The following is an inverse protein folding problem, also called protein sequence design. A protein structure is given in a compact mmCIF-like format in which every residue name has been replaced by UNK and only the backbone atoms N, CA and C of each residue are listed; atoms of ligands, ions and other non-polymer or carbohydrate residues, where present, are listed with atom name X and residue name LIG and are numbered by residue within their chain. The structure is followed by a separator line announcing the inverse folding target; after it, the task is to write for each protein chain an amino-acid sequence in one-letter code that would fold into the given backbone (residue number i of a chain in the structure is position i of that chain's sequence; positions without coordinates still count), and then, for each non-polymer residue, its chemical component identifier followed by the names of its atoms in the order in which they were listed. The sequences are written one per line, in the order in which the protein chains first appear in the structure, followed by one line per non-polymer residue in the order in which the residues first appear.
data_IF_641678192195
#
_entry.id   IF_641678192195
#
_cell.length_a   1.000
_cell.length_b   1.000
_cell.length_c   1.000
_cell.angle_alpha   90.00
_cell.angle_beta   90.00
_cell.angle_gamma   90.00
#
_symmetry.space_group_name_H-M   'P 1'
#
loop_
_entity.id
_entity.type
_entity.pdbx_description
1 polymer ?
#
# COMPACT_ATOMS: atom_id res chain seq x y z
N UNK A 1 -61.60 -58.03 32.54
CA UNK A 1 -61.00 -57.28 33.56
C UNK A 1 -59.69 -57.24 34.08
N UNK A 2 -58.70 -56.52 33.06
CA UNK A 2 -57.36 -55.83 33.46
C UNK A 2 -56.59 -56.26 34.61
N UNK A 3 -55.23 -57.21 33.86
CA UNK A 3 -54.00 -56.27 33.98
C UNK A 3 -52.78 -57.30 33.46
N UNK A 4 -52.41 -57.10 32.37
CA UNK A 4 -50.91 -57.14 32.08
C UNK A 4 -50.22 -55.56 32.29
N UNK A 5 -49.47 -55.68 33.81
CA UNK A 5 -49.29 -54.53 34.26
C UNK A 5 -47.89 -55.17 34.50
N UNK A 6 -46.47 -55.08 33.65
CA UNK A 6 -45.45 -54.96 34.25
C UNK A 6 -44.49 -55.53 33.35
N UNK A 7 -43.63 -54.58 32.57
CA UNK A 7 -42.38 -54.80 31.85
C UNK A 7 -41.99 -53.63 31.13
N UNK A 8 -42.19 -52.57 30.74
CA UNK A 8 -42.02 -51.18 29.77
C UNK A 8 -41.62 -50.21 30.45
N UNK A 9 -41.37 -50.43 31.65
CA UNK A 9 -40.75 -49.45 32.64
C UNK A 9 -39.15 -48.95 32.84
N UNK A 10 -38.17 -50.33 32.72
CA UNK A 10 -36.77 -49.98 33.28
C UNK A 10 -36.20 -49.30 31.93
N UNK A 11 -36.69 -49.89 30.24
CA UNK A 11 -35.68 -49.97 29.11
C UNK A 11 -36.14 -48.73 29.00
N UNK A 12 -37.40 -47.95 28.82
CA UNK A 12 -37.39 -46.50 28.49
C UNK A 12 -36.60 -45.83 29.22
N UNK A 13 -36.49 -45.78 30.46
CA UNK A 13 -35.93 -44.91 31.46
C UNK A 13 -34.42 -45.26 31.32
N UNK A 14 -33.84 -45.90 31.06
CA UNK A 14 -32.36 -46.47 30.59
C UNK A 14 -32.14 -45.54 29.47
N UNK A 15 -33.59 -45.64 28.44
CA UNK A 15 -33.01 -44.96 27.13
C UNK A 15 -33.14 -43.26 27.34
N UNK A 16 -33.97 -42.60 28.18
CA UNK A 16 -33.87 -41.42 28.47
C UNK A 16 -32.34 -40.80 28.84
N UNK A 17 -31.90 -41.61 30.17
CA UNK A 17 -31.11 -40.99 30.30
C UNK A 17 -29.78 -41.54 29.63
N UNK A 18 -29.68 -42.46 28.77
CA UNK A 18 -28.46 -42.25 27.47
C UNK A 18 -28.91 -41.64 26.40
N UNK A 19 -30.25 -40.82 26.26
CA UNK A 19 -30.71 -39.38 25.63
C UNK A 19 -30.26 -38.20 25.82
N UNK A 20 -30.69 -38.85 27.55
CA UNK A 20 -29.74 -36.99 28.59
C UNK A 20 -28.52 -36.74 28.26
N UNK A 21 -27.76 -38.10 28.50
CA UNK A 21 -26.40 -37.85 28.69
C UNK A 21 -25.62 -37.58 27.02
N UNK A 22 -26.78 -37.93 26.09
CA UNK A 22 -25.74 -37.92 24.69
C UNK A 22 -26.62 -36.28 23.99
N UNK A 23 -27.22 -35.51 24.82
CA UNK A 23 -27.97 -34.37 24.60
C UNK A 23 -26.69 -33.65 25.31
N UNK A 24 -26.83 -33.79 26.77
CA UNK A 24 -25.70 -32.90 27.30
C UNK A 24 -24.12 -32.83 26.76
N UNK A 25 -23.77 -34.05 26.26
CA UNK A 25 -22.67 -34.27 25.86
C UNK A 25 -21.98 -33.38 24.40
N UNK A 26 -23.46 -33.67 23.45
CA UNK A 26 -23.46 -33.05 22.01
C UNK A 26 -23.38 -31.06 22.60
N UNK A 27 -24.30 -30.82 23.30
CA UNK A 27 -24.49 -29.38 23.70
C UNK A 27 -22.89 -29.04 24.16
N UNK A 28 -21.96 -29.57 25.24
CA UNK A 28 -21.11 -29.53 25.44
C UNK A 28 -20.19 -29.19 24.42
N UNK A 29 -20.46 -30.19 23.26
CA UNK A 29 -19.53 -30.60 22.18
C UNK A 29 -19.40 -29.61 21.14
N UNK A 30 -20.62 -29.03 21.08
CA UNK A 30 -21.33 -27.75 20.71
C UNK A 30 -20.84 -26.58 20.63
N UNK A 31 -20.99 -26.07 22.01
CA UNK A 31 -20.23 -25.21 22.80
C UNK A 31 -18.70 -24.69 22.23
N UNK A 32 -17.73 -26.09 22.83
CA UNK A 32 -16.48 -25.88 22.88
C UNK A 32 -15.68 -26.05 21.43
N UNK A 33 -17.04 -26.63 20.23
CA UNK A 33 -16.61 -25.90 18.58
C UNK A 33 -17.16 -24.83 18.29
N UNK A 34 -18.10 -23.97 19.05
CA UNK A 34 -18.45 -22.51 18.57
C UNK A 34 -17.62 -21.80 19.07
N UNK A 35 -16.66 -22.30 20.59
CA UNK A 35 -15.82 -21.71 21.17
C UNK A 35 -14.48 -21.54 20.77
N UNK A 36 -14.62 -22.59 19.80
CA UNK A 36 -12.61 -22.96 19.14
C UNK A 36 -12.95 -22.12 18.01
N UNK A 37 -13.99 -22.54 17.27
CA UNK A 37 -14.13 -21.34 15.83
C UNK A 37 -14.18 -20.08 15.88
N UNK A 38 -14.72 -19.42 17.24
CA UNK A 38 -14.80 -17.78 17.94
C UNK A 38 -13.42 -17.49 18.37
N UNK A 39 -12.45 -18.30 18.57
CA UNK A 39 -11.35 -18.19 18.92
C UNK A 39 -10.03 -18.09 17.49
N UNK A 40 -10.63 -19.02 17.10
CA UNK A 40 -9.94 -19.01 15.70
C UNK A 40 -9.76 -17.73 14.44
N UNK A 41 -11.12 -17.03 14.63
CA UNK A 41 -11.70 -16.02 14.58
C UNK A 41 -10.73 -14.90 14.95
N UNK A 42 -10.42 -15.41 16.14
CA UNK A 42 -9.36 -14.31 17.13
C UNK A 42 -8.12 -14.01 16.21
N UNK A 43 -7.61 -13.23 15.77
CA UNK A 43 -5.92 -13.07 15.34
C UNK A 43 -5.44 -12.60 16.44
N UNK A 44 -4.92 -13.56 17.37
CA UNK A 44 -4.03 -13.40 18.03
C UNK A 44 -2.53 -12.81 17.77
N UNK A 45 -2.38 -12.64 16.83
CA UNK A 45 -1.36 -11.76 16.41
C UNK A 45 -1.84 -10.19 16.25
N UNK A 46 -2.97 -10.04 16.02
CA UNK A 46 -3.78 -8.75 16.15
C UNK A 46 -4.06 -8.23 17.42
N UNK A 47 -4.52 -9.30 18.62
CA UNK A 47 -4.40 -8.61 19.82
C UNK A 47 -2.87 -8.17 20.36
N UNK A 48 -2.16 -8.94 20.31
CA UNK A 48 -0.74 -8.61 20.49
C UNK A 48 -0.44 -7.58 19.86
N UNK A 49 -0.67 -6.54 18.66
CA UNK A 49 -0.46 -5.70 17.87
C UNK A 49 -0.62 -4.48 19.05
N UNK A 50 -0.99 -4.61 20.14
CA UNK A 50 -1.49 -3.56 20.98
C UNK A 50 -0.47 -2.86 21.76
N UNK A 51 0.30 -3.79 22.29
CA UNK A 51 1.14 -3.27 23.44
C UNK A 51 2.44 -3.42 22.64
N UNK A 52 2.45 -3.73 21.68
CA UNK A 52 4.42 -3.49 21.11
C UNK A 52 4.42 -2.28 21.12
N UNK A 53 5.54 -1.49 21.39
CA UNK A 53 6.14 0.19 20.77
C UNK A 53 5.98 -0.19 19.38
N UNK A 54 5.61 1.07 18.35
CA UNK A 54 5.84 0.94 17.18
C UNK A 54 7.66 0.95 16.46
N UNK A 55 7.57 0.65 15.93
CA UNK A 55 9.15 0.51 15.58
C UNK A 55 9.14 2.18 14.74
N UNK A 56 11.20 2.60 15.41
CA UNK A 56 11.35 3.74 15.01
C UNK A 56 12.16 3.11 13.91
N UNK A 57 11.63 3.91 12.62
CA UNK A 57 13.00 4.34 11.92
C UNK A 57 13.27 5.59 11.67
N UNK A 58 14.71 5.58 10.46
CA UNK A 58 15.23 6.79 10.17
C UNK A 58 14.63 7.55 9.14
N UNK A 59 14.35 8.79 9.08
CA UNK A 59 13.74 9.82 7.94
C UNK A 59 14.52 10.32 7.32
N UNK A 60 15.66 9.67 6.27
CA UNK A 60 16.02 10.32 5.40
C UNK A 60 17.09 8.99 4.85
N UNK A 61 17.80 9.46 3.67
CA UNK A 61 18.44 7.74 3.42
C UNK A 61 19.90 8.05 3.36
N UNK A 62 20.34 9.62 4.38
CA UNK A 62 21.84 9.12 4.72
C UNK A 62 21.59 8.43 6.45
N UNK A 63 20.46 9.20 7.13
CA UNK A 63 20.24 8.61 8.26
C UNK A 63 20.07 6.57 8.28
N UNK A 64 19.40 6.31 7.28
CA UNK A 64 19.25 4.88 6.70
C UNK A 64 20.94 4.65 6.23
N UNK A 65 21.90 5.04 6.66
CA UNK A 65 23.07 4.88 6.05
C UNK A 65 22.44 4.38 3.94
N UNK A 66 22.16 4.88 3.36
CA UNK A 66 22.16 4.70 1.71
C UNK A 66 22.37 6.03 1.16
N UNK A 67 22.75 6.28 -0.43
CA UNK A 67 22.37 6.85 -1.27
C UNK A 67 21.99 6.35 -2.52
N UNK A 68 21.81 7.00 -3.57
CA UNK A 68 22.12 6.68 -5.06
C UNK A 68 23.56 7.10 -5.13
N UNK A 69 24.01 6.21 -5.97
CA UNK A 69 25.34 6.57 -7.20
C UNK A 69 24.82 7.33 -7.93
N UNK A 70 25.79 7.15 -9.11
CA UNK A 70 25.90 7.95 -9.87
C UNK A 70 25.29 7.62 -11.40
N UNK A 71 24.93 6.32 -11.19
CA UNK A 71 24.40 5.05 -11.83
C UNK A 71 23.00 4.83 -11.80
N UNK A 72 22.40 5.49 -10.38
CA UNK A 72 21.43 5.75 -10.10
C UNK A 72 20.60 5.04 -9.49
N UNK A 73 21.86 4.01 -8.89
CA UNK A 73 21.53 2.47 -7.93
C UNK A 73 21.07 2.93 -6.04
N UNK A 74 20.14 2.19 -5.67
CA UNK A 74 20.34 2.32 -4.23
C UNK A 74 21.61 1.51 -3.67
N UNK A 75 22.62 1.88 -2.68
CA UNK A 75 24.08 1.49 -2.02
C UNK A 75 23.85 2.03 -0.52
N UNK A 76 24.59 1.21 0.25
CA UNK A 76 24.94 1.51 1.63
C UNK A 76 26.20 2.51 1.00
N UNK A 77 26.27 3.89 2.45
CA UNK A 77 27.28 4.69 1.97
C UNK A 77 28.96 4.20 2.40
N UNK A 78 28.87 3.29 3.12
CA UNK A 78 29.95 2.75 3.80
C UNK A 78 30.83 1.46 3.36
N UNK A 79 29.54 0.59 2.75
CA UNK A 79 30.25 -0.57 2.06
C UNK A 79 29.81 -0.65 0.57
N UNK A 80 29.35 -0.12 -0.04
CA UNK A 80 28.55 0.34 -1.69
C UNK A 80 27.51 -1.15 -1.39
N UNK A 81 27.20 -1.77 -0.11
CA UNK A 81 26.32 -2.83 -0.97
C UNK A 81 25.25 -2.47 -1.35
N UNK A 82 24.11 -3.47 -1.85
CA UNK A 82 22.45 -3.11 -2.24
C UNK A 82 22.04 -3.76 -0.75
N UNK A 83 20.83 -2.98 -0.99
CA UNK A 83 19.80 -3.12 0.31
C UNK A 83 19.36 -4.72 0.57
N UNK A 84 19.44 -5.01 1.27
CA UNK A 84 19.09 -6.23 2.08
C UNK A 84 17.82 -6.06 2.70
N UNK A 85 16.75 -6.84 2.01
CA UNK A 85 15.17 -7.00 2.63
C UNK A 85 15.31 -7.50 4.07
N UNK A 86 15.89 -9.16 3.78
CA UNK A 86 15.85 -9.95 5.00
C UNK A 86 17.20 -9.43 6.12
N UNK A 87 17.57 -8.19 6.72
CA UNK A 87 18.30 -7.95 7.41
C UNK A 87 18.33 -8.39 8.92
N UNK A 88 17.01 -9.12 9.40
CA UNK A 88 17.34 -9.95 10.35
C UNK A 88 16.24 -11.07 10.09
N UNK A 89 16.86 -12.62 10.23
CA UNK A 89 16.41 -13.61 9.99
C UNK A 89 14.73 -13.95 10.47
N UNK A 90 14.63 -13.85 11.94
CA UNK A 90 13.67 -14.01 12.43
C UNK A 90 12.67 -12.38 12.61
N UNK A 91 12.83 -11.57 11.98
CA UNK A 91 12.28 -10.49 12.71
C UNK A 91 11.03 -10.11 11.21
N UNK A 92 10.66 -10.78 10.40
CA UNK A 92 9.90 -10.48 9.57
C UNK A 92 8.93 -9.32 9.28
N UNK A 93 8.44 -9.36 10.39
CA UNK A 93 7.42 -7.98 10.59
C UNK A 93 8.29 -6.30 10.70
N UNK A 94 9.41 -6.07 11.43
CA UNK A 94 10.32 -5.29 11.40
C UNK A 94 11.18 -5.28 9.61
N UNK A 95 11.26 -6.27 9.44
CA UNK A 95 12.08 -6.11 8.07
C UNK A 95 11.02 -5.51 6.93
N UNK A 96 9.84 -5.93 7.56
CA UNK A 96 8.80 -5.20 6.13
C UNK A 96 8.48 -3.55 6.35
N UNK A 97 8.63 -3.39 7.85
CA UNK A 97 8.23 -2.04 8.30
C UNK A 97 9.54 -1.05 8.13
N UNK A 98 10.62 -1.74 7.61
CA UNK A 98 11.86 -1.07 7.55
C UNK A 98 11.64 -0.92 6.41
N UNK A 99 11.71 -1.83 5.14
CA UNK A 99 11.25 -1.61 3.21
C UNK A 99 10.55 -0.96 3.56
N UNK A 100 9.12 -0.37 4.07
CA UNK A 100 8.28 0.38 4.01
C UNK A 100 8.57 1.92 4.20
N UNK A 101 8.89 2.01 5.53
CA UNK A 101 9.82 3.18 5.94
C UNK A 101 10.84 4.01 4.72
N UNK A 102 11.70 2.92 4.08
CA UNK A 102 12.80 3.15 3.04
C UNK A 102 11.99 3.32 2.18
N UNK A 103 10.98 3.21 1.40
CA UNK A 103 10.01 3.51 0.49
C UNK A 103 9.59 4.80 0.67
N UNK A 104 8.63 4.89 2.28
CA UNK A 104 8.63 6.44 1.78
C UNK A 104 9.24 7.55 1.76
N UNK A 105 10.64 7.21 2.08
CA UNK A 105 12.01 8.12 2.12
C UNK A 105 12.11 8.22 0.87
N UNK A 106 12.31 6.93 -0.33
CA UNK A 106 12.34 7.00 -1.49
C UNK A 106 11.21 7.79 -2.68
N UNK A 107 10.06 7.76 -1.76
CA UNK A 107 9.16 8.10 -2.47
C UNK A 107 9.67 10.04 -2.26
N UNK A 108 9.67 10.86 -1.44
CA UNK A 108 10.06 12.32 -1.14
C UNK A 108 11.54 12.45 -1.88
N UNK A 109 12.39 11.28 -1.91
CA UNK A 109 13.71 11.90 -3.05
C UNK A 109 13.60 11.56 -4.50
N UNK A 110 12.19 10.70 -4.66
CA UNK A 110 11.22 11.09 -6.40
C UNK A 110 11.02 12.10 -6.53
N UNK A 111 10.43 12.86 -5.90
CA UNK A 111 9.34 14.04 -5.63
C UNK A 111 10.59 15.06 -5.80
N UNK A 112 11.37 15.13 -5.01
CA UNK A 112 12.70 16.44 -5.31
C UNK A 112 13.56 16.04 -6.13
N UNK A 113 13.59 15.00 -7.31
CA UNK A 113 13.98 14.69 -8.22
C UNK A 113 13.10 15.41 -9.52
N UNK A 114 11.78 15.16 -9.36
CA UNK A 114 11.05 15.49 -10.27
C UNK A 114 10.93 17.57 -10.32
N UNK A 115 10.80 17.43 -9.30
CA UNK A 115 10.92 19.56 -9.33
C UNK A 115 12.45 19.50 -9.31
N UNK A 116 13.62 19.26 -9.04
CA UNK A 116 14.61 19.70 -9.03
C UNK A 116 15.27 19.47 -10.41
N UNK A 117 15.60 18.45 -11.12
CA UNK A 117 16.31 17.34 -12.14
C UNK A 117 15.06 17.59 -13.32
N UNK A 118 13.10 17.41 -13.43
CA UNK A 118 13.11 17.80 -14.16
C UNK A 118 11.63 18.88 -14.39
N UNK A 119 12.10 19.85 -13.73
CA UNK A 119 11.29 21.05 -13.37
C UNK A 119 9.80 21.34 -13.40
N UNK A 120 9.41 20.13 -12.85
CA UNK A 120 7.97 19.80 -12.83
C UNK A 120 7.45 20.64 -11.24
N UNK A 121 6.28 21.35 -11.39
CA UNK A 121 5.70 21.78 -10.49
C UNK A 121 4.35 20.84 -9.39
N UNK A 122 4.25 20.96 -8.45
CA UNK A 122 3.60 20.28 -7.50
C UNK A 122 2.39 20.65 -7.23
N UNK A 123 1.52 20.77 -7.75
CA UNK A 123 -0.15 21.33 -7.98
C UNK A 123 -1.18 20.58 -6.98
N UNK A 124 -1.50 21.22 -6.10
CA UNK A 124 -2.81 20.56 -4.89
C UNK A 124 -3.86 20.68 -5.56
N UNK A 125 -5.18 19.83 -5.60
CA UNK A 125 -6.46 19.40 -6.34
C UNK A 125 -7.06 18.89 -5.52
N UNK A 126 -8.59 19.74 -5.43
CA UNK A 126 -8.66 20.77 -5.83
C UNK A 126 -8.01 22.35 -5.72
N UNK A 127 -8.05 22.59 -6.66
CA UNK A 127 -7.42 24.36 -6.59
C UNK A 127 -7.66 25.48 -5.25
N UNK A 128 -9.39 25.14 -5.70
CA UNK A 128 -10.68 26.01 -4.87
C UNK A 128 -11.09 25.07 -4.36
N UNK A 129 -10.10 24.82 -3.15
CA UNK A 129 -10.49 23.30 -1.57
C UNK A 129 -11.14 24.52 -0.70
N UNK A 130 -12.23 23.79 0.13
CA UNK A 130 -12.54 23.88 1.34
C UNK A 130 -11.91 23.20 2.38
N UNK A 131 -11.46 23.30 3.63
CA UNK A 131 -11.17 23.36 4.70
C UNK A 131 -11.34 21.56 5.23
N UNK A 132 -12.37 20.99 4.83
CA UNK A 132 -12.58 19.18 4.97
C UNK A 132 -13.10 18.70 3.51
N UNK A 133 -12.59 19.65 2.40
CA UNK A 133 -12.56 18.45 1.35
C UNK A 133 -10.94 17.62 1.04
N UNK A 134 -11.42 16.27 0.57
CA UNK A 134 -10.26 15.99 0.11
C UNK A 134 -9.31 16.69 -0.62
N UNK A 135 -7.63 16.28 -0.79
CA UNK A 135 -6.84 16.37 -1.56
C UNK A 135 -5.98 15.57 -2.17
N UNK A 136 -5.82 15.77 -3.02
CA UNK A 136 -4.63 15.32 -4.16
C UNK A 136 -3.82 16.10 -4.79
N UNK A 137 -2.37 15.50 -5.37
CA UNK A 137 -1.63 16.47 -6.12
C UNK A 137 -1.06 15.91 -7.88
N UNK A 138 -0.81 16.61 -8.47
CA UNK A 138 -0.03 16.47 -9.66
C UNK A 138 1.09 16.95 -9.97
N UNK A 139 2.15 16.22 -10.92
CA UNK A 139 3.16 17.21 -10.76
C UNK A 139 3.04 17.67 -12.68
N UNK A 140 3.07 18.89 -12.79
CA UNK A 140 3.39 19.21 -14.37
C UNK A 140 4.38 20.14 -14.87
N UNK A 141 4.50 19.99 -16.35
CA UNK A 141 5.58 20.78 -16.45
C UNK A 141 5.37 22.30 -16.35
N UNK A 142 6.04 23.35 -16.50
CA UNK A 142 5.66 24.67 -16.79
C UNK A 142 4.65 25.40 -17.50
N UNK A 143 4.87 24.86 -18.77
CA UNK A 143 4.36 25.04 -20.17
C UNK A 143 2.88 24.12 -20.03
N UNK A 144 2.81 23.19 -18.91
CA UNK A 144 1.01 21.98 -18.96
C UNK A 144 0.37 22.61 -19.44
N UNK A 145 -0.43 23.87 -18.65
CA UNK A 145 -1.84 24.27 -19.31
C UNK A 145 -1.56 25.20 -20.18
N UNK A 146 -0.65 25.88 -20.93
CA UNK A 146 -0.50 27.01 -21.74
C UNK A 146 0.13 26.39 -23.71
N UNK A 147 0.43 25.03 -22.85
CA UNK A 147 0.80 24.53 -24.20
C UNK A 147 -0.12 24.07 -25.49
N UNK A 148 -0.55 24.47 -26.61
CA UNK A 148 -1.16 24.28 -27.42
C UNK A 148 -1.09 22.60 -28.53
N UNK A 149 -0.20 22.36 -28.37
CA UNK A 149 0.71 21.56 -29.25
C UNK A 149 0.22 19.89 -28.74
N UNK A 150 0.73 19.02 -27.83
CA UNK A 150 0.82 17.62 -27.38
C UNK A 150 1.31 18.03 -25.87
N UNK A 151 0.36 17.02 -25.21
CA UNK A 151 0.29 16.62 -23.92
C UNK A 151 0.61 15.03 -24.17
N UNK A 152 1.68 14.55 -22.79
CA UNK A 152 2.01 13.75 -22.57
C UNK A 152 1.58 13.14 -20.87
N UNK A 153 0.80 12.24 -20.81
CA UNK A 153 -0.15 12.09 -19.36
C UNK A 153 0.98 11.14 -18.98
N UNK A 154 1.24 10.72 -18.11
CA UNK A 154 1.60 9.57 -17.09
C UNK A 154 0.70 9.15 -15.96
N UNK A 155 0.62 8.38 -16.09
CA UNK A 155 -0.40 7.67 -14.68
C UNK A 155 0.36 6.48 -14.19
N UNK A 156 0.44 6.42 -13.04
CA UNK A 156 0.91 5.55 -12.28
C UNK A 156 -0.33 4.53 -11.97
N UNK A 157 0.41 3.19 -11.57
CA UNK A 157 -0.82 2.33 -10.96
C UNK A 157 -1.35 2.53 -9.31
N UNK A 158 -2.01 1.60 -8.70
CA UNK A 158 -2.68 1.71 -7.68
C UNK A 158 -2.09 1.11 -6.52
N UNK A 159 -2.37 1.36 -5.17
CA UNK A 159 -1.57 1.04 -4.09
C UNK A 159 -0.99 1.47 -3.45
N UNK A 160 0.85 1.03 -3.40
CA UNK A 160 1.67 1.93 -3.03
C UNK A 160 2.89 2.53 -3.34
N UNK A 161 2.66 2.74 -4.99
CA UNK A 161 3.10 3.36 -5.43
C UNK A 161 2.44 4.37 -5.89
N UNK A 162 3.67 5.91 -6.06
CA UNK A 162 3.00 7.07 -6.24
C UNK A 162 3.69 7.91 -7.12
N UNK A 163 3.68 9.20 -7.34
CA UNK A 163 3.82 10.23 -8.74
C UNK A 163 5.26 9.87 -8.65
N UNK A 164 5.41 9.81 -10.25
CA UNK A 164 7.18 9.38 -10.65
C UNK A 164 7.68 8.12 -10.76
N UNK A 165 6.79 7.48 -9.51
CA UNK A 165 7.32 6.13 -9.85
C UNK A 165 6.20 4.76 -10.85
N UNK A 166 7.44 3.65 -10.96
CA UNK A 166 7.27 2.58 -11.30
C UNK A 166 6.50 1.38 -10.71
N UNK A 167 7.76 0.99 -9.62
CA UNK A 167 7.83 0.30 -8.26
C UNK A 167 8.86 0.66 -7.61
N UNK A 168 8.56 0.52 -6.52
CA UNK A 168 9.50 0.89 -5.52
C UNK A 168 10.83 -0.28 -5.48
N UNK A 169 10.17 -1.35 -5.61
CA UNK A 169 10.96 -2.82 -6.16
C UNK A 169 12.30 -2.99 -6.81
N UNK A 170 11.75 -2.13 -7.98
CA UNK A 170 12.74 -1.79 -9.11
C UNK A 170 14.05 -0.73 -8.77
N UNK A 171 13.01 0.73 -7.98
CA UNK A 171 13.99 1.50 -7.53
C UNK A 171 15.31 0.97 -6.35
N UNK A 172 14.61 -0.08 -5.10
CA UNK A 172 15.64 -0.39 -4.56
C UNK A 172 16.87 -1.39 -4.78
N UNK A 173 16.48 -2.55 -5.64
CA UNK A 173 17.17 -3.39 -5.89
C UNK A 173 17.94 -2.90 -7.40
N UNK A 174 17.28 -2.31 -8.25
CA UNK A 174 17.66 -2.17 -9.60
C UNK A 174 18.21 -0.32 -9.44
N UNK A 175 17.69 0.45 -9.92
CA UNK A 175 18.22 1.79 -10.05
C UNK A 175 16.64 2.27 -10.05
N UNK A 176 17.31 3.78 -10.16
CA UNK A 176 16.28 4.96 -10.77
C UNK A 176 15.63 5.16 -11.82
N UNK A 177 15.89 4.70 -12.97
CA UNK A 177 15.90 4.29 -14.15
C UNK A 177 14.64 3.48 -14.52
N UNK A 178 14.84 2.28 -14.29
CA UNK A 178 14.19 1.23 -14.45
C UNK A 178 12.70 1.36 -13.69
N UNK A 179 12.80 2.40 -12.13
CA UNK A 179 12.02 2.32 -11.41
C UNK A 179 11.11 3.19 -11.25
N UNK A 180 11.74 4.30 -11.77
CA UNK A 180 10.77 5.71 -11.76
C UNK A 180 10.69 6.15 -13.52
N UNK A 181 9.40 6.92 -13.64
CA UNK A 181 8.85 7.60 -14.84
C UNK A 181 9.23 8.88 -15.34
N UNK A 182 10.92 9.30 -14.38
CA UNK A 182 12.12 9.99 -15.00
C UNK A 182 12.75 9.99 -16.57
N UNK A 183 13.17 8.82 -16.47
CA UNK A 183 13.48 8.63 -17.69
C UNK A 183 12.83 8.94 -18.77
N UNK A 184 11.50 8.76 -19.13
CA UNK A 184 10.37 8.94 -20.12
C UNK A 184 9.96 10.58 -19.43
N UNK A 185 10.37 11.34 -18.91
CA UNK A 185 10.01 12.50 -18.41
C UNK A 185 11.13 13.52 -19.15
N UNK A 186 12.09 13.09 -18.51
CA UNK A 186 13.91 13.49 -19.62
C UNK A 186 13.51 13.28 -20.78
N UNK A 187 13.34 12.41 -21.54
CA UNK A 187 13.23 12.09 -22.93
C UNK A 187 11.79 12.79 -23.68
N UNK A 188 11.13 13.10 -22.97
CA UNK A 188 10.22 13.68 -24.07
C UNK A 188 10.57 15.66 -23.98
N UNK A 189 11.25 15.60 -22.86
CA UNK A 189 11.65 17.65 -22.65
C UNK A 189 12.21 17.53 -23.80
N UNK A 190 13.73 16.16 -23.74
CA UNK A 190 14.40 16.85 -24.87
C UNK A 190 13.55 16.14 -26.25
N UNK A 191 12.97 15.62 -26.52
CA UNK A 191 12.40 15.79 -27.78
C UNK A 191 11.81 16.91 -28.26
N UNK A 192 10.79 17.66 -27.21
CA UNK A 192 9.57 18.72 -27.25
C UNK A 192 11.57 20.02 -27.68
N UNK A 193 11.93 20.30 -26.88
CA UNK A 193 13.52 20.89 -27.16
C UNK A 193 13.89 20.95 -28.70
N UNK A 194 14.26 19.60 -29.15
CA UNK A 194 14.90 19.48 -30.24
C UNK A 194 13.83 19.70 -31.36
N UNK A 195 12.56 19.17 -31.62
CA UNK A 195 11.84 19.40 -32.48
C UNK A 195 11.08 20.28 -32.96
N UNK A 196 10.80 21.37 -31.91
CA UNK A 196 9.98 22.49 -31.73
C UNK A 196 8.44 22.02 -31.42
N UNK A 197 8.45 20.43 -31.47
CA UNK A 197 7.28 20.30 -31.12
C UNK A 197 6.94 20.43 -29.48
N UNK A 198 6.40 20.88 -28.77
CA UNK A 198 6.32 21.36 -27.28
C UNK A 198 5.67 20.32 -27.09
N UNK A 199 6.21 19.34 -26.31
CA UNK A 199 5.53 18.56 -25.02
C UNK A 199 5.34 18.74 -23.98
N UNK A 200 4.06 19.03 -23.76
CA UNK A 200 3.70 19.87 -22.14
C UNK A 200 3.29 18.20 -21.29
N UNK A 201 4.00 17.69 -20.04
CA UNK A 201 4.25 16.68 -19.69
C UNK A 201 3.18 16.86 -18.18
N UNK A 202 2.23 16.07 -17.95
CA UNK A 202 1.36 15.89 -16.63
C UNK A 202 1.42 14.46 -16.62
N UNK A 203 1.75 14.59 -14.80
CA UNK A 203 1.78 13.31 -14.08
C UNK A 203 0.62 13.27 -13.33
N UNK A 204 -0.07 12.33 -13.25
CA UNK A 204 -1.08 12.13 -12.88
C UNK A 204 -1.47 11.21 -11.56
N UNK A 205 -1.73 11.82 -10.08
CA UNK A 205 -1.72 10.79 -8.94
C UNK A 205 -3.32 10.07 -9.45
N UNK A 206 -3.62 8.92 -9.43
CA UNK A 206 -4.85 8.30 -9.14
C UNK A 206 -4.55 7.43 -8.12
N UNK A 207 -5.20 7.78 -7.16
CA UNK A 207 -5.51 7.34 -5.80
C UNK A 207 -6.93 6.49 -6.01
N UNK A 208 -6.99 5.11 -6.82
CA UNK A 208 -8.37 4.16 -7.02
C UNK A 208 -8.84 4.45 -5.80
N UNK A 209 -8.12 4.11 -4.47
CA UNK A 209 -9.23 4.07 -3.56
C UNK A 209 -9.72 4.74 -2.62
N UNK A 210 -10.01 6.17 -3.03
CA UNK A 210 -11.00 7.40 -2.71
C UNK A 210 -11.79 7.49 -3.38
N UNK A 211 -12.67 6.41 -4.07
CA UNK A 211 -13.70 7.90 -4.54
C UNK A 211 -13.38 8.18 -6.49
N UNK A 212 -14.71 8.15 -7.08
CA UNK A 212 -14.16 8.12 -8.66
C UNK A 212 -14.87 9.90 -8.57
N UNK A 213 -15.27 10.37 -7.40
CA UNK A 213 -15.07 11.93 -7.54
C UNK A 213 -13.77 12.42 -7.99
N UNK A 214 -12.38 12.27 -7.36
CA UNK A 214 -11.35 13.18 -7.86
C UNK A 214 -10.71 12.85 -8.83
N UNK A 215 -11.22 11.52 -9.73
CA UNK A 215 -10.98 11.46 -10.78
C UNK A 215 -11.80 12.53 -11.96
N UNK A 216 -13.09 12.16 -11.74
CA UNK A 216 -14.28 13.50 -12.44
C UNK A 216 -13.04 14.88 -12.29
N UNK A 217 -13.57 15.09 -10.96
CA UNK A 217 -12.72 16.52 -10.34
C UNK A 217 -11.63 17.03 -10.93
N UNK A 218 -10.23 16.07 -11.05
CA UNK A 218 -8.90 16.45 -11.51
C UNK A 218 -9.38 16.27 -13.18
N UNK A 219 -10.09 16.01 -13.96
CA UNK A 219 -10.13 15.65 -15.34
C UNK A 219 -10.81 16.91 -15.61
N UNK A 220 -12.30 17.17 -14.96
CA UNK A 220 -12.43 18.49 -14.87
C UNK A 220 -12.06 19.59 -14.87
N UNK A 221 -10.70 19.91 -13.96
CA UNK A 221 -10.02 21.02 -13.68
C UNK A 221 -8.81 21.39 -14.69
N UNK A 222 -8.72 20.14 -14.97
CA UNK A 222 -7.29 20.10 -16.18
C UNK A 222 -8.27 20.56 -17.73
N UNK A 223 -9.14 20.53 -17.59
CA UNK A 223 -9.92 20.90 -19.14
C UNK A 223 -9.40 20.13 -20.17
N UNK A 224 -9.34 18.30 -19.72
CA UNK A 224 -8.91 17.43 -20.30
C UNK A 224 -10.40 16.43 -21.00
#
# INVERSE_FOLDING_TARGET
MISHLCAATPVLYILWIAMAQIAAGQEDREKTTALKDLLSRIDLDELMKKDEPPFTFPKTLEEFEYAFNEYGQLRHLKTGEPFVFNAREDLHRWNQKRYEALGEIITQYVYELLEKKCNMTKQILPEERTDDEPTSFIYLSPDALSNPSKLLVLIQGSGVVRAGQWARRLIINQDLDSGTQIPFITRAMEVGDTTQEVEAILLVVLNLFSGLLIQESTLKTLHL
#
